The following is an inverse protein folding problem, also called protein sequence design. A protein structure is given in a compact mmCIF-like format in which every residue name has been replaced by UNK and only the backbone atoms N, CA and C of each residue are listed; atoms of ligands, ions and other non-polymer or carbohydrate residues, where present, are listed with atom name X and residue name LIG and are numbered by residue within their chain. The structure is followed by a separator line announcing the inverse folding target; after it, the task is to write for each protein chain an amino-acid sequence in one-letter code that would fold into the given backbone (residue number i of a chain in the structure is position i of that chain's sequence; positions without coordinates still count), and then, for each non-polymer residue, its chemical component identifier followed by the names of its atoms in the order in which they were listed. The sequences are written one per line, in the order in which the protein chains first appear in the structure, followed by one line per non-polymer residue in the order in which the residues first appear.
data_IF_756661124089
#
_entry.id   IF_756661124089
#
_cell.length_a   1.000
_cell.length_b   1.000
_cell.length_c   1.000
_cell.angle_alpha   90.00
_cell.angle_beta   90.00
_cell.angle_gamma   90.00
#
_symmetry.space_group_name_H-M   'P 1'
#
loop_
_entity.id
_entity.type
_entity.pdbx_description
1 polymer ?
#
# COMPACT_ATOMS: atom_id res chain seq x y z
N UNK A 1 -3.05 1.52 -16.79
CA UNK A 1 -1.45 2.03 -16.43
C UNK A 1 -1.53 0.83 -15.77
N UNK A 2 -0.74 -0.21 -15.87
CA UNK A 2 -0.36 -1.57 -15.30
C UNK A 2 0.43 -1.27 -14.08
N UNK A 3 -0.05 -1.49 -13.14
CA UNK A 3 1.35 -1.63 -11.96
C UNK A 3 1.86 -3.09 -11.80
N UNK A 4 2.47 -2.67 -12.97
CA UNK A 4 3.28 -4.39 -13.10
C UNK A 4 4.21 -4.62 -11.62
N UNK A 5 3.73 -5.71 -10.81
CA UNK A 5 4.23 -6.39 -10.20
C UNK A 5 5.58 -5.92 -8.84
N UNK A 6 6.09 -4.88 -8.81
CA UNK A 6 7.19 -4.08 -7.92
C UNK A 6 5.95 -2.95 -7.20
N UNK A 7 4.81 -2.81 -7.88
CA UNK A 7 4.09 -1.41 -7.77
C UNK A 7 3.63 -1.95 -6.21
N UNK A 8 2.90 -2.93 -5.81
CA UNK A 8 2.78 -3.34 -4.41
C UNK A 8 4.04 -3.21 -3.43
N UNK A 9 4.87 -3.12 -3.72
CA UNK A 9 6.40 -3.70 -2.80
C UNK A 9 6.75 -1.99 -2.52
N UNK A 10 6.39 -1.12 -3.50
CA UNK A 10 6.84 -0.13 -3.48
C UNK A 10 5.78 0.69 -2.43
N UNK A 11 4.56 0.51 -2.82
CA UNK A 11 3.75 0.86 -2.10
C UNK A 11 3.80 0.83 0.03
N UNK A 12 3.92 -0.82 -0.29
CA UNK A 12 4.04 -1.25 0.87
C UNK A 12 5.02 -1.07 1.70
N UNK A 13 6.31 -0.31 1.44
CA UNK A 13 7.37 -0.09 1.86
C UNK A 13 7.09 1.59 2.36
N UNK A 14 6.17 2.43 1.52
CA UNK A 14 5.85 3.72 1.41
C UNK A 14 5.29 4.27 2.41
N UNK A 15 4.00 3.17 2.83
CA UNK A 15 3.15 2.73 3.80
C UNK A 15 3.60 2.63 5.02
N UNK A 16 5.01 2.08 5.12
CA UNK A 16 5.55 1.86 6.40
C UNK A 16 6.12 2.60 6.32
N UNK A 17 6.93 2.98 6.01
CA UNK A 17 7.53 4.38 6.23
C UNK A 17 6.86 5.53 6.59
N UNK A 18 5.74 6.00 5.96
CA UNK A 18 4.72 7.20 6.71
C UNK A 18 3.82 6.88 7.02
N UNK A 19 3.75 5.44 8.33
CA UNK A 19 2.56 5.08 8.97
C UNK A 19 0.94 5.29 8.71
N UNK A 20 1.16 5.38 7.36
CA UNK A 20 -0.67 6.27 6.65
C UNK A 20 -0.33 6.42 5.22
N UNK A 21 -1.69 5.51 5.04
CA UNK A 21 -1.92 5.13 3.57
C UNK A 21 -2.28 6.55 2.50
N UNK A 22 -2.94 7.34 3.52
CA UNK A 22 -3.41 8.98 3.15
C UNK A 22 -1.97 9.68 2.75
N UNK A 23 -0.84 9.89 3.74
CA UNK A 23 0.22 10.52 3.45
C UNK A 23 1.63 10.08 2.58
N UNK A 24 1.48 8.30 2.21
CA UNK A 24 2.07 7.62 1.24
C UNK A 24 1.11 7.83 -0.15
N UNK A 25 0.49 7.90 -0.18
CA UNK A 25 -0.49 8.15 -1.48
C UNK A 25 -0.49 9.84 -1.99
N UNK A 26 -0.07 10.33 -1.10
CA UNK A 26 0.03 11.87 -1.63
C UNK A 26 1.51 12.01 -2.20
N UNK A 27 2.70 11.58 -1.14
CA UNK A 27 4.02 11.61 -1.82
C UNK A 27 4.21 10.51 -3.17
N UNK A 28 2.92 9.92 -3.45
CA UNK A 28 3.20 9.12 -4.39
C UNK A 28 2.57 9.44 -5.22
N UNK A 29 2.07 10.63 -5.15
CA UNK A 29 1.02 10.92 -6.33
C UNK A 29 0.13 10.57 -7.15
N UNK A 30 -0.10 9.11 -6.11
CA UNK A 30 -1.75 7.88 -6.59
C UNK A 30 -2.70 8.51 -5.67
N UNK A 31 -4.19 8.14 -6.15
CA UNK A 31 -5.12 7.72 -5.10
C UNK A 31 -5.00 6.87 -4.18
N UNK A 32 -5.68 7.30 -2.22
CA UNK A 32 -5.25 6.27 -1.55
C UNK A 32 -5.78 5.23 -1.81
N UNK A 33 -6.83 4.95 -2.87
CA UNK A 33 -8.07 3.27 -2.88
C UNK A 33 -6.67 2.43 -3.64
N UNK A 34 -6.28 3.29 -5.06
CA UNK A 34 -4.87 2.78 -5.41
C UNK A 34 -3.72 1.75 -4.61
N UNK A 35 -3.73 2.90 -3.81
CA UNK A 35 -2.55 2.33 -2.81
C UNK A 35 -2.64 1.02 -2.01
N UNK A 36 -3.82 1.10 -1.58
CA UNK A 36 -4.72 -0.28 -0.84
C UNK A 36 -4.98 -1.09 -1.69
N UNK A 37 -5.35 -1.02 -2.94
CA UNK A 37 -5.75 -2.41 -3.59
C UNK A 37 -4.36 -2.65 -4.30
N UNK A 38 -3.17 -1.63 -4.61
CA UNK A 38 -1.89 -2.12 -4.94
C UNK A 38 -1.02 -3.11 -3.81
N UNK A 39 -1.38 -3.21 -2.24
CA UNK A 39 -0.90 -3.49 -1.11
C UNK A 39 -1.32 -4.49 -0.64
N UNK A 40 -3.29 -4.54 -0.96
CA UNK A 40 -3.79 -5.85 -0.66
C UNK A 40 -3.87 -6.77 -1.64
N UNK A 41 -3.32 -6.58 -3.22
CA UNK A 41 -3.31 -7.51 -4.21
C UNK A 41 -1.39 -8.31 -3.47
N UNK A 42 -0.75 -7.40 -2.88
CA UNK A 42 0.91 -8.35 -2.62
C UNK A 42 0.17 -8.99 -1.35
N UNK A 43 -0.83 -8.48 -0.67
CA UNK A 43 -0.53 -9.35 0.51
C UNK A 43 -1.92 -10.98 0.20
N UNK A 44 -2.30 -10.85 -1.02
CA UNK A 44 -2.98 -12.08 -1.38
C UNK A 44 -2.55 -12.60 -2.09
N UNK A 45 -1.29 -12.35 -2.78
CA UNK A 45 -0.34 -13.00 -3.82
C UNK A 45 0.76 -13.82 -2.57
N UNK A 46 1.25 -13.05 -1.29
CA UNK A 46 2.13 -13.74 -0.64
C UNK A 46 1.47 -14.73 0.57
N UNK A 47 0.21 -14.66 0.55
CA UNK A 47 -0.93 -15.15 1.89
C UNK A 47 -0.48 -14.66 2.92
N UNK A 48 -0.15 -13.54 3.47
CA UNK A 48 -0.05 -13.13 4.78
C UNK A 48 -0.70 -11.48 4.90
N UNK A 49 -0.75 -10.57 6.27
CA UNK A 49 -1.07 -9.71 6.39
C UNK A 49 0.05 -9.23 6.41
N UNK A 50 0.57 -8.22 5.51
CA UNK A 50 1.89 -7.25 5.72
C UNK A 50 1.32 -6.20 6.45
N UNK A 51 0.09 -5.28 6.32
CA UNK A 51 -0.46 -3.83 7.27
C UNK A 51 -0.93 -4.32 8.07
N UNK A 52 -1.41 -4.40 9.36
CA UNK A 52 -2.38 -4.45 10.09
C UNK A 52 -2.98 -3.34 10.25
N UNK A 53 -4.01 -2.97 9.35
CA UNK A 53 -4.67 -2.12 9.01
C UNK A 53 -6.02 -1.82 10.61
N UNK A 54 -5.78 -0.63 11.12
CA UNK A 54 -6.80 -0.31 11.64
C UNK A 54 -7.07 1.08 11.47
N UNK A 55 -8.30 1.21 11.55
CA UNK A 55 -9.37 2.30 10.58
C UNK A 55 -8.67 3.45 11.45
N UNK A 56 -7.63 3.61 11.88
CA UNK A 56 -6.97 4.67 12.35
C UNK A 56 -5.45 5.25 12.36
N UNK A 57 -4.35 4.45 12.35
CA UNK A 57 -3.09 3.55 12.00
C UNK A 57 -2.99 2.41 11.09
N UNK A 58 -1.61 2.41 10.77
CA UNK A 58 -0.96 1.16 10.31
C UNK A 58 0.08 1.51 10.93
#
# INVERSE_FOLDING_TARGET
MRLDQFSGIVAFVKVAEAKSFTRAAAELGVAPASLSEAVKGLEERLGVRLLNRTTRSV
#
